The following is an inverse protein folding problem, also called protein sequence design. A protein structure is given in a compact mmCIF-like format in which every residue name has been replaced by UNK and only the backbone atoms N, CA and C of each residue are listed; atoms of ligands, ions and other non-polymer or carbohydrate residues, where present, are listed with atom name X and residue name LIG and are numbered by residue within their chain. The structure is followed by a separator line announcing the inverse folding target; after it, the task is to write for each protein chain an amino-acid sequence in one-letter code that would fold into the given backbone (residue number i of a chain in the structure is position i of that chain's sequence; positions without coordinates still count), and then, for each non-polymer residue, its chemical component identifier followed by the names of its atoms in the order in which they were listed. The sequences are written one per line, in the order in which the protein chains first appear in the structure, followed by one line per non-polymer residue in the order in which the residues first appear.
data_IF_985541066315
#
_entry.id   IF_985541066315
#
_cell.length_a   1.000
_cell.length_b   1.000
_cell.length_c   1.000
_cell.angle_alpha   90.00
_cell.angle_beta   90.00
_cell.angle_gamma   90.00
#
_symmetry.space_group_name_H-M   'P 1'
#
loop_
_entity.id
_entity.type
_entity.pdbx_description
1 polymer ?
#
# COMPACT_ATOMS: atom_id res chain seq x y z
N UNK A 1 -33.33 -3.77 -54.43
CA UNK A 1 -34.34 -3.60 -52.84
C UNK A 1 -32.40 -3.92 -51.96
N UNK A 2 -32.46 -2.29 -51.11
CA UNK A 2 -31.45 -1.80 -50.64
C UNK A 2 -30.78 -2.95 -49.38
N UNK A 3 -29.71 -2.78 -49.15
CA UNK A 3 -28.60 -2.85 -48.35
C UNK A 3 -29.33 -2.52 -46.66
N UNK A 4 -28.69 -3.91 -45.85
CA UNK A 4 -28.47 -3.51 -44.77
C UNK A 4 -27.33 -3.71 -44.01
N UNK A 5 -26.30 -2.95 -43.82
CA UNK A 5 -25.42 -2.77 -42.96
C UNK A 5 -25.58 -2.69 -41.89
N UNK A 6 -24.63 -3.04 -40.37
CA UNK A 6 -24.53 -2.61 -39.47
C UNK A 6 -26.12 -2.88 -38.52
N UNK A 7 -25.12 -3.97 -36.90
CA UNK A 7 -24.33 -2.99 -36.36
C UNK A 7 -23.67 -4.78 -35.76
N UNK A 8 -22.19 -4.53 -35.56
CA UNK A 8 -21.28 -4.91 -34.83
C UNK A 8 -21.55 -4.03 -33.14
N UNK A 9 -22.10 -5.26 -32.72
CA UNK A 9 -22.11 -4.99 -31.17
C UNK A 9 -21.00 -4.95 -30.72
N UNK A 10 -20.19 -3.85 -29.98
CA UNK A 10 -19.25 -3.50 -29.19
C UNK A 10 -19.88 -4.13 -28.02
N UNK A 11 -19.57 -5.37 -27.84
CA UNK A 11 -19.75 -6.52 -26.48
C UNK A 11 -18.34 -5.33 -25.91
N UNK A 12 -19.66 -4.28 -24.87
CA UNK A 12 -18.56 -3.62 -23.50
C UNK A 12 -17.29 -5.18 -23.02
N UNK A 13 -16.21 -4.89 -22.60
CA UNK A 13 -15.90 -5.66 -22.07
C UNK A 13 -15.91 -5.11 -20.81
N UNK A 14 -16.95 -5.99 -20.43
CA UNK A 14 -17.09 -5.61 -18.63
C UNK A 14 -16.42 -6.60 -18.26
N UNK A 15 -15.50 -6.05 -18.15
CA UNK A 15 -14.08 -6.41 -17.27
C UNK A 15 -14.88 -6.64 -16.27
N UNK A 16 -14.69 -8.33 -15.51
CA UNK A 16 -15.05 -8.64 -15.07
C UNK A 16 -14.75 -8.02 -13.21
N UNK A 17 -15.71 -8.07 -12.02
CA UNK A 17 -15.18 -6.96 -10.97
C UNK A 17 -13.74 -7.07 -10.33
N UNK A 18 -13.06 -6.58 -11.07
CA UNK A 18 -11.86 -6.37 -11.31
C UNK A 18 -11.30 -7.00 -9.66
N UNK A 19 -10.60 -8.00 -9.16
CA UNK A 19 -10.36 -8.33 -7.89
C UNK A 19 -10.10 -7.25 -6.76
N UNK A 20 -11.39 -7.18 -5.99
CA UNK A 20 -11.20 -5.66 -5.41
C UNK A 20 -10.80 -6.08 -4.16
N UNK A 21 -10.09 -4.78 -3.56
CA UNK A 21 -9.29 -5.22 -1.90
C UNK A 21 -9.81 -4.38 -1.68
N UNK A 22 -10.07 -4.76 0.31
CA UNK A 22 -11.06 -3.79 1.40
C UNK A 22 -9.37 -3.66 1.88
N UNK A 23 -9.75 -2.48 2.58
CA UNK A 23 -8.68 -1.39 3.26
C UNK A 23 -9.51 -1.39 4.22
N UNK A 24 -9.24 -1.39 5.80
CA UNK A 24 -9.34 -1.33 7.04
C UNK A 24 -8.85 -0.56 7.47
N UNK A 25 -8.54 0.42 8.11
CA UNK A 25 -7.62 1.43 9.32
C UNK A 25 -7.64 0.55 10.30
N UNK A 26 -6.19 0.09 11.13
CA UNK A 26 -5.87 -0.57 12.14
C UNK A 26 -5.15 0.75 12.89
N UNK A 27 -5.34 0.88 14.50
CA UNK A 27 -4.62 1.92 15.08
C UNK A 27 -3.05 1.39 15.47
N UNK A 28 -2.33 2.68 15.63
CA UNK A 28 -1.48 2.70 15.98
C UNK A 28 -1.20 1.57 17.05
N UNK A 29 0.29 1.48 16.63
CA UNK A 29 0.61 0.05 17.92
C UNK A 29 1.07 0.25 19.23
N UNK A 30 1.59 1.54 19.54
CA UNK A 30 2.42 2.51 20.44
C UNK A 30 2.62 3.89 20.10
N UNK A 31 2.22 4.49 21.18
CA UNK A 31 2.65 5.88 20.95
C UNK A 31 4.24 6.06 21.71
N UNK A 32 4.47 7.14 21.22
CA UNK A 32 4.55 7.41 19.91
C UNK A 32 4.14 7.13 18.44
N UNK A 33 3.71 7.40 17.74
CA UNK A 33 3.31 7.31 16.43
C UNK A 33 3.11 8.09 14.85
N UNK A 34 4.10 7.76 14.53
CA UNK A 34 3.86 8.74 12.92
C UNK A 34 3.07 8.40 11.96
N UNK A 35 2.23 9.46 11.17
CA UNK A 35 1.53 8.71 10.28
C UNK A 35 2.22 8.19 8.98
N UNK A 36 1.44 7.28 8.02
CA UNK A 36 2.04 6.58 7.10
C UNK A 36 2.40 7.72 5.98
N UNK A 37 2.10 8.67 5.76
CA UNK A 37 2.72 10.29 5.14
C UNK A 37 3.51 10.73 5.86
N UNK A 38 3.79 11.04 7.02
CA UNK A 38 5.26 11.33 7.43
C UNK A 38 6.49 11.28 7.22
N UNK A 39 7.53 12.29 6.79
CA UNK A 39 8.58 11.78 6.61
C UNK A 39 9.44 10.70 7.64
N UNK A 40 9.03 10.80 8.30
CA UNK A 40 9.53 9.43 9.29
C UNK A 40 9.23 7.69 9.04
N UNK A 41 8.19 7.83 8.35
CA UNK A 41 7.96 6.79 7.51
C UNK A 41 8.82 6.57 6.33
N UNK A 42 8.81 7.18 5.37
CA UNK A 42 9.48 7.46 4.32
C UNK A 42 11.34 7.10 5.03
N UNK A 43 11.67 7.95 5.15
CA UNK A 43 13.06 8.39 5.83
C UNK A 43 13.90 7.17 6.79
N UNK A 44 12.80 6.43 7.73
CA UNK A 44 13.30 5.88 8.35
C UNK A 44 12.79 4.36 8.26
N UNK A 45 11.75 3.78 7.59
CA UNK A 45 11.12 2.34 7.10
C UNK A 45 11.77 2.25 5.65
N UNK A 46 12.27 2.80 4.94
CA UNK A 46 12.51 2.60 3.51
C UNK A 46 13.25 1.98 3.40
N UNK A 47 14.84 1.70 4.73
CA UNK A 47 15.82 0.86 4.56
C UNK A 47 15.00 -0.32 4.79
N UNK A 48 13.88 -0.65 5.48
CA UNK A 48 13.66 -2.34 6.02
C UNK A 48 12.41 -2.54 4.78
N UNK A 49 11.41 -1.71 4.80
CA UNK A 49 10.39 -2.62 3.74
C UNK A 49 10.44 -2.19 2.43
N UNK A 50 11.84 -1.16 2.00
CA UNK A 50 12.06 -0.86 0.68
C UNK A 50 11.30 0.01 0.02
N UNK A 51 11.45 0.98 -1.22
CA UNK A 51 10.58 2.12 -1.55
C UNK A 51 9.55 1.86 -1.79
N UNK A 52 9.22 0.66 -2.85
CA UNK A 52 7.93 0.01 -3.40
C UNK A 52 6.75 -0.12 -2.20
N UNK A 53 7.09 -0.55 -0.99
CA UNK A 53 6.25 -1.09 0.11
C UNK A 53 6.28 -0.13 0.30
N UNK A 54 7.25 1.52 1.21
CA UNK A 54 6.93 2.67 1.18
C UNK A 54 5.67 3.49 0.75
N UNK A 55 5.67 3.64 -0.78
CA UNK A 55 5.15 3.93 -1.67
C UNK A 55 3.54 3.34 -1.55
N UNK A 56 3.21 1.92 -1.93
CA UNK A 56 2.10 1.06 -1.19
C UNK A 56 1.37 1.50 0.05
N UNK A 57 2.10 1.53 0.94
CA UNK A 57 1.55 2.07 2.05
C UNK A 57 1.26 3.70 2.48
N UNK A 58 1.94 4.39 1.76
CA UNK A 58 1.66 5.56 1.55
C UNK A 58 0.10 5.88 0.75
N UNK A 59 0.11 5.04 -0.39
CA UNK A 59 -1.04 5.02 -1.08
C UNK A 59 -2.44 4.12 -0.47
N UNK A 60 -2.19 3.73 0.22
CA UNK A 60 -3.59 2.90 1.22
C UNK A 60 -3.86 4.03 2.19
N UNK A 61 -3.51 4.30 2.77
CA UNK A 61 -3.45 5.79 3.80
C UNK A 61 -3.93 6.71 3.11
N UNK A 62 -3.68 7.49 2.12
CA UNK A 62 -4.50 7.93 1.64
C UNK A 62 -6.02 7.67 0.90
N UNK A 63 -6.12 6.94 0.16
CA UNK A 63 -7.28 5.73 0.12
C UNK A 63 -8.31 6.01 1.34
N UNK A 64 -7.59 5.96 2.49
CA UNK A 64 -8.32 5.29 3.30
C UNK A 64 -8.62 6.85 4.45
N UNK A 65 -7.83 8.08 4.19
CA UNK A 65 -8.04 9.18 4.28
C UNK A 65 -9.23 9.76 3.68
N UNK A 66 -8.94 9.59 2.05
CA UNK A 66 -9.82 10.17 1.40
C UNK A 66 -11.43 9.60 1.66
N UNK A 67 -11.76 8.37 2.38
CA UNK A 67 -12.58 7.80 2.25
C UNK A 67 -13.48 8.04 3.63
N UNK A 68 -12.38 8.26 4.41
CA UNK A 68 -12.90 8.74 6.03
C UNK A 68 -13.13 7.81 6.60
N UNK A 69 -12.83 6.11 6.29
CA UNK A 69 -13.12 4.94 6.97
C UNK A 69 -12.67 3.55 6.28
N UNK A 70 -12.80 2.18 6.21
CA UNK A 70 -12.85 1.58 5.28
C UNK A 70 -12.93 1.96 3.75
N UNK A 71 -12.37 1.28 2.88
CA UNK A 71 -12.45 1.56 1.45
C UNK A 71 -12.28 0.43 0.91
N UNK A 72 -12.61 0.30 -0.63
CA UNK A 72 -11.96 -0.84 -1.61
C UNK A 72 -11.59 -0.24 -2.88
N UNK A 73 -10.07 -0.78 -3.19
CA UNK A 73 -9.27 -0.47 -4.43
C UNK A 73 -9.50 -1.40 -5.22
N UNK A 74 -9.18 -1.00 -6.85
CA UNK A 74 -8.96 -1.76 -7.41
C UNK A 74 -7.44 -2.27 -7.14
N UNK A 75 -6.64 -3.70 -7.21
CA UNK A 75 -5.28 -3.99 -6.98
C UNK A 75 -4.45 -3.41 -8.09
N UNK A 76 -4.99 -3.74 -9.76
CA UNK A 76 -4.82 -3.27 -10.75
C UNK A 76 -4.10 -1.24 -10.66
N UNK A 77 -5.46 -0.85 -10.23
CA UNK A 77 -4.93 0.55 -10.43
C UNK A 77 -4.26 1.23 -9.47
N UNK A 78 -4.48 0.23 -8.23
CA UNK A 78 -3.18 0.76 -6.76
C UNK A 78 -1.89 0.60 -7.63
N UNK A 79 -1.82 -0.71 -8.06
CA UNK A 79 -0.46 -0.99 -8.47
C UNK A 79 0.16 0.12 -9.53
N UNK A 80 -0.51 0.27 -10.37
CA UNK A 80 0.04 1.56 -11.32
C UNK A 80 0.36 2.97 -10.53
N UNK A 81 -0.76 3.37 -9.48
CA UNK A 81 -0.49 4.35 -8.85
C UNK A 81 1.23 4.76 -8.13
N UNK A 82 1.07 3.37 -8.04
CA UNK A 82 3.32 3.71 -7.32
C UNK A 82 3.97 3.01 -7.98
N UNK A 83 3.80 2.74 -10.44
CA UNK A 83 4.66 3.06 -10.48
C UNK A 83 5.40 1.33 -10.92
N UNK A 84 3.79 0.03 -10.24
CA UNK A 84 3.69 -0.83 -10.65
C UNK A 84 3.56 -1.82 -12.01
N UNK A 85 3.88 -2.74 -12.46
CA UNK A 85 3.42 -3.46 -13.30
C UNK A 85 2.47 -4.05 -13.26
N UNK A 86 1.07 -3.90 -13.57
CA UNK A 86 -0.26 -4.80 -12.77
C UNK A 86 0.12 -5.88 -14.06
N UNK A 87 -0.21 -6.96 -13.38
CA UNK A 87 -0.68 -8.35 -14.21
C UNK A 87 -2.44 -8.40 -14.32
N UNK A 88 -2.80 -7.82 -15.68
CA UNK A 88 -4.21 -8.01 -15.95
C UNK A 88 -5.18 -9.36 -15.57
N UNK A 89 -4.32 -10.35 -15.89
CA UNK A 89 -5.21 -11.92 -15.72
C UNK A 89 -5.09 -12.34 -14.33
N UNK A 90 -3.97 -11.65 -13.20
CA UNK A 90 -3.96 -12.04 -11.65
C UNK A 90 -3.58 -10.94 -10.87
N UNK A 91 -3.96 -10.22 -11.00
CA UNK A 91 -3.41 -9.31 -9.91
C UNK A 91 -2.82 -9.05 -8.88
N UNK A 92 -3.46 -10.18 -8.02
CA UNK A 92 -3.32 -10.78 -6.69
C UNK A 92 -2.27 -11.98 -7.07
N UNK A 93 -1.78 -12.47 -7.99
CA UNK A 93 -0.94 -13.70 -8.14
C UNK A 93 0.21 -13.44 -7.28
N UNK A 94 0.45 -14.60 -6.71
CA UNK A 94 2.36 -15.21 -6.31
C UNK A 94 3.81 -14.48 -6.54
N UNK A 95 3.45 -14.11 -7.84
CA UNK A 95 4.35 -13.41 -8.69
C UNK A 95 4.13 -11.73 -8.74
N UNK A 96 2.95 -11.26 -8.31
CA UNK A 96 2.64 -9.79 -8.67
C UNK A 96 3.55 -9.19 -7.84
N UNK A 97 4.31 -8.10 -8.18
CA UNK A 97 4.97 -7.11 -7.57
C UNK A 97 4.48 -6.34 -6.20
N UNK A 98 2.89 -6.04 -6.38
CA UNK A 98 2.15 -5.74 -5.76
C UNK A 98 2.02 -6.43 -4.54
N UNK A 99 1.64 -7.74 -4.57
CA UNK A 99 1.41 -8.99 -3.70
C UNK A 99 3.13 -9.08 -3.01
N UNK A 100 4.13 -9.20 -3.76
CA UNK A 100 5.47 -9.10 -2.87
C UNK A 100 5.49 -7.72 -1.95
N UNK A 101 5.00 -6.29 -2.12
CA UNK A 101 4.83 -5.29 -1.59
C UNK A 101 4.34 -5.41 -0.46
N UNK A 102 2.85 -5.87 -0.41
CA UNK A 102 1.70 -6.40 0.49
C UNK A 102 2.41 -7.35 1.43
N UNK A 103 3.30 -8.29 1.51
CA UNK A 103 3.74 -9.57 2.12
C UNK A 103 4.54 -8.65 2.92
N UNK A 104 5.63 -8.31 2.27
CA UNK A 104 6.91 -6.84 3.07
C UNK A 104 6.08 -6.20 4.04
N UNK A 105 5.35 -5.61 3.80
CA UNK A 105 4.21 -4.64 4.80
C UNK A 105 3.57 -5.58 5.80
N UNK A 106 3.68 -6.72 5.59
CA UNK A 106 2.74 -7.88 6.77
C UNK A 106 3.81 -8.06 7.35
N UNK A 107 5.24 -8.63 6.92
CA UNK A 107 6.21 -8.78 7.44
C UNK A 107 6.73 -7.91 8.66
N UNK A 108 6.55 -6.53 8.33
CA UNK A 108 7.11 -5.56 9.30
C UNK A 108 5.80 -5.04 10.31
N UNK A 109 4.58 -6.02 10.05
CA UNK A 109 3.91 -5.58 10.75
C UNK A 109 2.54 -3.86 10.62
N UNK A 110 2.73 -3.83 9.73
CA UNK A 110 2.54 -2.48 8.86
C UNK A 110 1.24 -2.85 7.88
N UNK A 111 0.74 -4.18 7.46
CA UNK A 111 -0.30 -4.17 7.21
C UNK A 111 -0.26 -6.23 7.78
N UNK A 112 -1.71 -5.65 7.91
CA UNK A 112 -2.05 -7.28 8.45
C UNK A 112 -3.22 -7.99 7.14
N UNK A 113 -3.14 -8.96 6.59
CA UNK A 113 -4.26 -9.36 5.92
C UNK A 113 -5.26 -10.52 6.84
N UNK A 114 -6.52 -9.73 6.91
CA UNK A 114 -7.67 -9.48 8.07
C UNK A 114 -8.18 -10.92 7.10
N UNK A 115 -8.56 -11.01 5.70
CA UNK A 115 -9.02 -12.47 4.93
C UNK A 115 -8.14 -11.94 3.76
N UNK A 116 -8.49 -12.85 2.37
CA UNK A 116 -7.86 -13.05 1.65
C UNK A 116 -7.91 -11.88 1.09
N UNK A 117 -9.33 -10.84 1.00
CA UNK A 117 -8.86 -9.97 0.29
C UNK A 117 -9.67 -8.41 1.53
N UNK A 118 -9.08 -8.49 2.22
CA UNK A 118 -9.27 -7.87 3.60
C UNK A 118 -7.78 -7.22 4.21
N UNK A 119 -7.36 -6.61 3.86
CA UNK A 119 -6.10 -5.38 4.19
C UNK A 119 -6.52 -4.45 5.49
N UNK A 120 -6.04 -4.82 6.81
CA UNK A 120 -5.76 -4.06 7.81
C UNK A 120 -4.41 -3.07 7.59
N UNK A 121 -4.29 -2.09 7.69
CA UNK A 121 -3.27 -0.72 7.23
C UNK A 121 -3.06 -0.19 8.47
N UNK A 122 -2.18 -0.09 9.27
CA UNK A 122 -1.91 0.87 10.36
C UNK A 122 -1.69 2.42 9.63
N UNK A 123 -2.79 3.00 10.42
CA UNK A 123 -2.70 4.33 9.68
C UNK A 123 -1.36 5.55 10.24
N UNK A 124 -0.70 4.78 11.38
CA UNK A 124 0.24 5.34 11.90
C UNK A 124 1.21 4.09 12.44
N UNK A 125 2.31 4.38 12.78
CA UNK A 125 3.70 3.59 12.56
C UNK A 125 4.70 3.98 13.87
N UNK A 126 5.03 3.10 14.91
CA UNK A 126 5.72 3.72 16.37
C UNK A 126 7.26 4.12 15.73
N UNK A 127 7.79 4.88 16.28
CA UNK A 127 9.18 4.46 16.32
C UNK A 127 10.38 3.02 15.85
N UNK A 128 10.97 2.96 15.31
CA UNK A 128 11.64 1.91 15.45
C UNK A 128 12.82 1.89 16.37
N UNK A 129 12.38 0.07 16.57
CA UNK A 129 13.59 -0.29 18.18
C UNK A 129 14.78 0.25 17.97
N UNK A 130 15.57 0.26 19.65
CA UNK A 130 16.73 1.07 19.66
C UNK A 130 18.01 -0.18 18.74
N UNK A 131 17.23 -1.11 18.15
CA UNK A 131 17.98 -2.59 17.91
C UNK A 131 17.99 -2.65 16.36
N UNK A 132 16.60 -2.18 16.04
CA UNK A 132 16.42 -2.06 14.76
C UNK A 132 17.66 -0.66 13.98
N UNK A 133 17.25 -0.02 14.59
CA UNK A 133 17.75 1.85 14.48
C UNK A 133 19.42 1.49 14.49
N UNK A 134 20.11 0.86 15.52
CA UNK A 134 21.68 0.30 15.48
C UNK A 134 21.61 -0.44 14.30
N UNK A 135 21.05 -1.04 13.18
CA UNK A 135 21.28 -1.58 12.17
C UNK A 135 21.48 -0.78 10.85
N UNK A 136 20.69 0.37 10.53
CA UNK A 136 20.29 1.86 10.08
C UNK A 136 21.61 2.35 9.55
N UNK A 137 21.87 2.84 8.13
CA UNK A 137 22.68 3.92 7.90
C UNK A 137 22.79 4.83 8.77
N UNK A 138 23.92 5.64 8.98
CA UNK A 138 24.28 7.05 9.88
C UNK A 138 23.02 8.16 9.34
N UNK A 139 23.79 7.88 8.79
CA UNK A 139 22.16 9.35 8.02
C UNK A 139 20.51 9.09 8.13
N UNK A 140 20.14 8.27 8.33
CA UNK A 140 19.22 7.70 8.90
C UNK A 140 19.04 7.44 10.16
N UNK A 141 19.97 7.14 11.08
CA UNK A 141 20.02 7.41 12.32
C UNK A 141 19.94 8.89 12.91
N UNK A 142 20.37 9.95 12.27
CA UNK A 142 20.05 11.04 12.25
C UNK A 142 18.83 11.31 11.91
N UNK A 143 18.38 11.29 10.71
CA UNK A 143 17.14 11.87 10.69
C UNK A 143 15.85 11.06 11.65
N UNK A 144 15.85 9.51 12.01
CA UNK A 144 15.33 9.68 13.72
C UNK A 144 15.27 10.52 14.92
N UNK A 145 16.74 10.60 14.73
CA UNK A 145 17.33 11.47 15.72
C UNK A 145 16.34 12.79 16.66
N UNK A 146 16.84 13.48 14.41
CA UNK A 146 15.96 14.61 14.36
C UNK A 146 14.22 14.75 14.30
N UNK A 147 13.64 13.88 13.50
CA UNK A 147 12.42 13.27 13.87
C UNK A 147 11.68 13.16 14.90
N UNK A 148 12.10 12.29 15.57
CA UNK A 148 11.50 12.07 16.97
C UNK A 148 11.85 12.65 18.30
N UNK A 149 12.59 14.01 18.17
CA UNK A 149 13.04 15.30 19.13
C UNK A 149 12.08 16.57 19.10
N UNK A 150 11.27 16.49 18.11
CA UNK A 150 10.63 17.37 17.02
C UNK A 150 9.12 17.81 17.66
N UNK A 151 8.81 16.15 18.12
CA UNK A 151 7.51 16.14 18.50
C UNK A 151 7.48 15.54 20.76
#
# INVERSE_FOLDING_TARGET
MVSQSELADPSENESEPSEVLRLRALPAASQPAFPLEHDYFEIVYTPLVGPTAVLLARAMARHLDAAGGPTTVCPIELAQEIGLRASSAKPLGKKSHLVHAIDRLAHDHIVSRLEDRILGVRVAIPPVSAQTLAKLPVTVRDAHRRLVSVD
#
